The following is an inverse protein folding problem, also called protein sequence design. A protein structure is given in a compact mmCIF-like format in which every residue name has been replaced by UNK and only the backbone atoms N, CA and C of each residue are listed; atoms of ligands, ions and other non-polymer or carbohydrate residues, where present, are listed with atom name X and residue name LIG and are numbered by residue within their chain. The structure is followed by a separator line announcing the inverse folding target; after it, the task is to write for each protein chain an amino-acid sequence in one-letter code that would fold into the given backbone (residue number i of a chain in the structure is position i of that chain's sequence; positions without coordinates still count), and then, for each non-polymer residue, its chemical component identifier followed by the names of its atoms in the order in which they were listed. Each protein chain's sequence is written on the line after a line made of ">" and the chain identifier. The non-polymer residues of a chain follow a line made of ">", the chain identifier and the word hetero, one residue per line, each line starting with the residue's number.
data_IF_165072138376
#
_entry.id   IF_165072138376
#
_cell.length_a   1.000
_cell.length_b   1.000
_cell.length_c   1.000
_cell.angle_alpha   90.00
_cell.angle_beta   90.00
_cell.angle_gamma   90.00
#
_symmetry.space_group_name_H-M   'P 1'
#
loop_
_entity.id
_entity.type
_entity.pdbx_description
1 polymer ?
#
# COMPACT_ATOMS: atom_id res chain seq x y z
N UNK A 1 -55.86 65.73 -54.94
CA UNK A 1 -57.21 65.12 -54.79
C UNK A 1 -57.24 64.63 -53.30
N UNK A 2 -58.15 65.51 -52.61
CA UNK A 2 -58.51 65.41 -51.45
C UNK A 2 -57.59 64.69 -50.33
N UNK A 3 -57.06 65.30 -48.88
CA UNK A 3 -57.68 65.25 -47.50
C UNK A 3 -56.74 64.34 -46.75
N UNK A 4 -56.90 64.83 -45.19
CA UNK A 4 -56.05 65.19 -44.33
C UNK A 4 -56.56 64.18 -42.96
N UNK A 5 -55.82 63.34 -42.41
CA UNK A 5 -56.54 62.53 -40.92
C UNK A 5 -55.66 62.45 -40.66
N UNK A 6 -54.89 62.91 -39.31
CA UNK A 6 -54.22 62.53 -37.86
C UNK A 6 -55.28 61.91 -37.26
N UNK A 7 -55.10 60.52 -36.62
CA UNK A 7 -55.45 60.26 -35.57
C UNK A 7 -54.36 59.12 -34.57
N UNK A 8 -54.53 59.79 -33.33
CA UNK A 8 -54.05 59.23 -31.98
C UNK A 8 -54.69 58.12 -32.25
N UNK A 9 -53.44 56.87 -31.38
CA UNK A 9 -54.06 55.90 -30.87
C UNK A 9 -52.63 55.24 -29.67
N UNK A 10 -53.53 54.45 -28.71
CA UNK A 10 -52.66 55.05 -27.50
C UNK A 10 -51.40 53.56 -27.23
N UNK A 11 -50.91 53.54 -26.16
CA UNK A 11 -50.61 52.90 -24.97
C UNK A 11 -50.57 51.53 -25.21
N UNK A 12 -49.29 50.47 -25.08
CA UNK A 12 -48.74 49.64 -23.58
C UNK A 12 -47.06 49.79 -23.49
N UNK A 13 -47.13 50.12 -22.48
CA UNK A 13 -45.78 49.68 -21.92
C UNK A 13 -45.62 48.64 -21.60
N UNK A 14 -44.39 47.75 -21.73
CA UNK A 14 -43.88 46.91 -21.66
C UNK A 14 -43.63 46.57 -20.04
N UNK A 15 -43.48 46.25 -19.40
CA UNK A 15 -42.56 46.03 -18.06
C UNK A 15 -42.11 44.38 -18.18
N UNK A 16 -40.83 44.15 -18.02
CA UNK A 16 -40.32 43.18 -17.89
C UNK A 16 -39.63 43.11 -16.49
N UNK A 17 -40.16 41.88 -15.90
CA UNK A 17 -39.49 41.22 -15.05
C UNK A 17 -38.36 41.46 -14.00
N UNK A 18 -38.63 41.36 -12.35
CA UNK A 18 -36.86 40.89 -12.10
C UNK A 18 -36.65 39.96 -12.15
N UNK A 19 -35.24 39.37 -12.00
CA UNK A 19 -34.35 37.82 -11.91
C UNK A 19 -34.50 37.07 -10.83
N UNK A 20 -34.74 35.87 -11.11
CA UNK A 20 -35.23 34.95 -10.20
C UNK A 20 -33.95 34.26 -9.50
N UNK A 21 -34.03 34.07 -8.52
CA UNK A 21 -32.72 33.60 -7.21
C UNK A 21 -33.01 31.73 -7.55
N UNK A 22 -31.71 31.60 -7.78
CA UNK A 22 -31.26 30.62 -7.44
C UNK A 22 -31.88 29.39 -6.03
N UNK A 23 -32.61 28.40 -6.25
CA UNK A 23 -32.90 27.60 -5.15
C UNK A 23 -31.90 26.67 -4.95
N UNK A 24 -31.78 26.83 -3.33
CA UNK A 24 -31.05 26.00 -2.76
C UNK A 24 -31.49 23.85 -3.06
N UNK A 25 -30.52 22.89 -4.12
CA UNK A 25 -31.18 22.15 -3.03
C UNK A 25 -30.41 21.04 -2.45
N UNK A 26 -31.56 20.60 -1.62
CA UNK A 26 -30.73 19.35 -0.72
C UNK A 26 -30.07 18.57 -1.46
N UNK A 27 -28.89 18.32 -0.77
CA UNK A 27 -28.19 16.94 -0.86
C UNK A 27 -28.45 15.70 -0.42
N UNK A 28 -29.15 15.22 -1.21
CA UNK A 28 -29.39 13.20 -0.96
C UNK A 28 -28.33 12.14 -0.81
N UNK A 29 -28.60 12.02 0.18
CA UNK A 29 -26.98 11.07 0.41
C UNK A 29 -27.19 9.93 0.19
N UNK A 30 -26.81 9.30 -1.25
CA UNK A 30 -26.87 8.20 -1.79
C UNK A 30 -25.82 7.07 -0.62
N UNK A 31 -26.09 6.47 -0.35
CA UNK A 31 -25.93 4.91 0.65
C UNK A 31 -25.27 4.28 -0.34
N UNK A 32 -24.10 3.98 -0.10
CA UNK A 32 -23.54 2.80 -1.06
C UNK A 32 -23.54 1.52 0.09
N UNK A 33 -24.36 0.76 -0.59
CA UNK A 33 -24.89 -0.25 0.37
C UNK A 33 -23.45 -1.18 0.01
N UNK A 34 -23.24 -2.11 1.03
CA UNK A 34 -21.79 -2.40 0.69
C UNK A 34 -22.12 -4.33 -0.05
N UNK A 35 -21.26 -4.60 -0.35
CA UNK A 35 -21.61 -5.77 -1.62
C UNK A 35 -21.70 -6.65 -0.43
N UNK A 36 -22.25 -7.61 -0.53
CA UNK A 36 -21.70 -8.89 0.06
C UNK A 36 -20.78 -9.96 -0.77
N UNK A 37 -19.85 -11.23 -0.32
CA UNK A 37 -18.84 -11.60 -0.76
C UNK A 37 -19.83 -12.92 -1.24
N UNK A 38 -19.58 -12.78 -2.73
CA UNK A 38 -20.22 -14.10 -3.60
C UNK A 38 -19.69 -15.87 -3.53
N UNK A 39 -20.48 -16.37 -2.84
CA UNK A 39 -19.73 -17.67 -2.96
C UNK A 39 -19.70 -19.02 -3.90
N UNK A 40 -19.26 -18.72 -4.74
CA UNK A 40 -18.61 -19.77 -5.65
C UNK A 40 -17.52 -20.71 -5.00
N UNK A 41 -18.67 -22.22 -4.61
CA UNK A 41 -17.99 -23.35 -3.93
C UNK A 41 -16.62 -23.88 -5.06
N UNK A 42 -15.85 -23.69 -4.82
CA UNK A 42 -14.47 -24.84 -5.59
C UNK A 42 -14.55 -26.03 -4.35
N UNK A 43 -14.41 -27.34 -5.41
CA UNK A 43 -14.27 -28.49 -5.08
C UNK A 43 -13.55 -28.94 -4.54
N UNK A 44 -13.39 -29.89 -3.48
CA UNK A 44 -12.41 -30.66 -2.25
C UNK A 44 -11.90 -31.27 -3.28
N UNK A 45 -10.47 -32.11 -3.49
CA UNK A 45 -9.82 -33.65 -3.56
C UNK A 45 -9.41 -34.11 -2.61
N UNK A 46 -9.72 -35.49 -2.10
CA UNK A 46 -9.91 -36.00 -1.28
C UNK A 46 -8.58 -36.77 -0.65
N UNK A 47 -8.55 -36.74 0.50
CA UNK A 47 -7.55 -37.35 1.50
C UNK A 47 -7.12 -38.63 0.71
N UNK A 48 -5.45 -39.00 0.63
CA UNK A 48 -5.23 -40.12 0.74
C UNK A 48 -4.57 -41.17 1.65
N UNK A 49 -4.94 -41.72 2.19
CA UNK A 49 -4.14 -42.28 3.58
C UNK A 49 -2.93 -43.19 3.25
N UNK A 50 -1.86 -43.39 3.99
CA UNK A 50 -0.80 -44.57 3.60
C UNK A 50 -0.32 -44.81 5.30
N UNK A 51 -0.20 -46.05 5.23
CA UNK A 51 -0.06 -46.63 6.97
C UNK A 51 2.02 -47.27 6.90
N UNK A 52 2.68 -47.07 8.07
CA UNK A 52 2.55 -48.14 8.87
C UNK A 52 4.11 -48.64 8.33
N UNK A 53 4.94 -48.42 8.93
CA UNK A 53 5.94 -49.34 9.27
C UNK A 53 7.67 -48.53 9.58
N UNK A 54 7.97 -48.51 10.86
CA UNK A 54 8.92 -49.69 11.57
C UNK A 54 9.77 -50.28 11.99
N UNK A 55 10.79 -49.68 12.54
CA UNK A 55 12.43 -49.61 12.27
C UNK A 55 13.32 -49.24 13.39
N UNK A 56 13.60 -50.02 14.51
CA UNK A 56 14.71 -49.34 15.25
C UNK A 56 15.96 -49.63 15.05
N UNK A 57 16.97 -48.65 15.49
CA UNK A 57 18.35 -49.47 15.45
C UNK A 57 19.32 -48.21 16.11
N UNK A 58 20.26 -49.19 17.46
CA UNK A 58 20.76 -47.75 17.85
C UNK A 58 22.35 -47.87 18.19
N UNK A 59 22.24 -46.71 18.42
CA UNK A 59 23.77 -46.68 19.43
C UNK A 59 25.83 -46.70 18.90
N UNK A 60 26.24 -46.09 19.61
CA UNK A 60 27.70 -45.84 19.68
C UNK A 60 28.13 -44.57 18.47
N UNK A 61 28.50 -43.50 19.00
CA UNK A 61 30.14 -43.24 19.48
C UNK A 61 30.31 -42.14 20.58
N UNK A 62 31.75 -42.03 21.06
CA UNK A 62 32.09 -41.89 22.10
C UNK A 62 32.42 -39.98 22.46
N UNK A 63 32.37 -39.64 23.62
CA UNK A 63 32.75 -38.39 24.16
C UNK A 63 34.27 -38.43 24.10
N UNK A 64 34.82 -36.85 23.36
CA UNK A 64 36.01 -36.62 23.52
C UNK A 64 36.41 -34.95 23.85
N UNK A 65 37.31 -35.12 24.91
CA UNK A 65 37.23 -33.88 25.17
C UNK A 65 38.64 -33.02 24.51
N UNK A 66 38.03 -32.23 23.84
CA UNK A 66 38.96 -31.07 22.99
C UNK A 66 39.41 -29.64 23.41
N UNK A 67 39.94 -29.24 24.07
CA UNK A 67 40.28 -27.70 23.96
C UNK A 67 40.20 -26.75 22.84
N UNK A 68 40.03 -26.13 22.18
CA UNK A 68 39.79 -25.02 20.76
C UNK A 68 40.87 -24.26 21.43
N UNK A 69 41.87 -23.71 20.60
CA UNK A 69 42.54 -22.35 20.79
C UNK A 69 41.91 -21.15 20.25
N UNK A 70 41.80 -20.15 21.25
CA UNK A 70 41.14 -19.26 21.03
C UNK A 70 41.76 -18.22 19.56
N UNK A 71 40.53 -17.98 18.07
CA UNK A 71 40.93 -17.05 17.65
C UNK A 71 40.33 -16.09 18.03
N UNK A 72 41.59 -14.74 17.07
CA UNK A 72 41.71 -13.27 17.74
C UNK A 72 40.74 -12.77 17.28
N UNK A 73 39.87 -12.08 18.01
CA UNK A 73 38.19 -11.29 17.64
C UNK A 73 38.70 -10.03 16.89
N UNK A 74 38.23 -10.65 16.01
CA UNK A 74 37.65 -9.22 14.53
C UNK A 74 37.14 -8.74 15.24
N UNK A 75 37.66 -7.35 15.56
CA UNK A 75 36.63 -6.20 16.08
C UNK A 75 36.01 -5.44 15.32
N UNK A 76 34.80 -5.79 14.86
CA UNK A 76 33.69 -5.41 13.77
C UNK A 76 33.35 -4.06 14.15
N UNK A 77 33.65 -3.18 12.98
CA UNK A 77 33.50 -1.65 12.64
C UNK A 77 32.58 -1.56 13.48
N UNK A 78 32.17 -0.12 14.79
CA UNK A 78 31.29 -0.04 15.16
C UNK A 78 30.29 0.81 14.22
N UNK A 79 29.43 0.00 13.67
CA UNK A 79 28.13 0.96 13.11
C UNK A 79 27.97 1.91 13.46
N UNK A 80 28.25 3.21 13.37
CA UNK A 80 27.34 3.99 13.95
C UNK A 80 25.79 4.05 13.86
N UNK A 81 25.47 4.42 15.72
CA UNK A 81 23.99 4.11 15.48
C UNK A 81 23.26 5.45 14.77
N UNK A 82 22.29 4.78 13.57
CA UNK A 82 21.37 5.76 12.91
C UNK A 82 20.81 6.34 13.43
N UNK A 83 20.11 7.93 13.22
CA UNK A 83 19.54 8.86 13.54
C UNK A 83 19.07 8.97 12.88
N UNK A 84 17.45 9.34 12.97
CA UNK A 84 16.50 10.28 12.28
C UNK A 84 17.61 11.49 12.71
N UNK A 85 17.05 12.56 11.06
CA UNK A 85 17.56 13.90 11.23
C UNK A 85 16.92 14.84 12.14
N UNK A 86 17.72 15.99 13.20
CA UNK A 86 16.97 16.85 13.71
C UNK A 86 16.19 17.42 12.57
N UNK A 87 14.75 17.12 12.96
CA UNK A 87 13.50 18.14 11.92
C UNK A 87 12.73 16.49 11.61
N UNK A 88 12.97 15.70 11.51
CA UNK A 88 12.22 14.42 11.56
C UNK A 88 12.29 13.62 10.15
N UNK A 89 13.17 14.15 9.77
CA UNK A 89 12.99 13.63 7.54
C UNK A 89 13.73 12.06 7.74
N UNK A 90 13.51 11.22 7.10
CA UNK A 90 13.76 10.30 6.65
C UNK A 90 14.94 9.75 5.84
N UNK A 91 15.90 9.29 6.21
CA UNK A 91 17.39 9.01 5.79
C UNK A 91 17.65 8.80 4.47
N UNK A 92 17.73 9.43 3.48
CA UNK A 92 17.92 9.38 2.21
C UNK A 92 18.58 7.41 2.19
N UNK A 93 19.33 6.81 2.66
CA UNK A 93 19.68 5.30 2.80
C UNK A 93 19.33 4.69 2.90
N UNK A 94 18.00 5.06 3.63
CA UNK A 94 16.94 3.26 3.57
C UNK A 94 15.98 2.96 2.45
N UNK A 95 16.46 3.61 1.47
CA UNK A 95 15.98 2.90 -0.01
C UNK A 95 17.12 2.86 -1.21
N UNK A 96 18.79 2.91 -0.51
CA UNK A 96 19.82 2.62 -0.85
C UNK A 96 19.62 0.99 -1.67
N UNK A 97 18.78 -0.45 -1.24
CA UNK A 97 18.95 -0.99 -2.00
C UNK A 97 18.00 -1.62 -3.33
N UNK A 98 17.00 -0.12 -3.23
CA UNK A 98 16.60 -0.02 -4.62
C UNK A 98 17.79 0.48 -5.64
N UNK A 99 17.37 -0.87 -6.79
CA UNK A 99 18.33 0.16 -7.85
C UNK A 99 18.33 1.17 -8.13
N UNK A 100 19.05 1.94 -9.25
CA UNK A 100 19.12 2.54 -9.77
C UNK A 100 18.32 2.71 -11.28
N UNK A 101 17.62 3.20 -11.92
CA UNK A 101 16.80 3.30 -12.99
C UNK A 101 17.83 3.26 -14.25
N UNK A 102 17.69 2.07 -14.73
CA UNK A 102 18.39 2.63 -15.92
C UNK A 102 17.42 3.65 -17.04
N UNK A 103 18.64 3.95 -17.50
CA UNK A 103 17.82 5.24 -18.66
C UNK A 103 17.31 4.46 -19.92
N UNK A 104 17.40 3.15 -19.94
CA UNK A 104 16.72 2.20 -21.16
C UNK A 104 15.84 2.23 -20.76
N UNK A 105 15.18 2.09 -19.43
CA UNK A 105 14.16 1.96 -18.61
C UNK A 105 12.89 2.03 -19.31
N UNK A 106 12.15 1.74 -19.68
CA UNK A 106 10.88 1.85 -20.62
C UNK A 106 9.93 2.63 -19.51
N UNK A 107 8.65 3.45 -19.83
CA UNK A 107 8.06 4.54 -19.35
C UNK A 107 6.96 3.67 -18.63
N UNK A 108 5.78 3.82 -17.71
CA UNK A 108 4.74 3.07 -17.39
C UNK A 108 4.10 2.93 -18.38
N UNK A 109 3.72 3.77 -19.39
CA UNK A 109 2.49 3.70 -20.46
C UNK A 109 3.19 2.49 -21.39
N UNK A 110 4.54 2.84 -21.74
CA UNK A 110 5.12 1.72 -22.89
C UNK A 110 5.06 0.04 -22.19
N UNK A 111 5.28 -0.24 -20.62
CA UNK A 111 5.46 -1.11 -20.27
C UNK A 111 4.09 -1.64 -20.00
N UNK A 112 3.00 -0.93 -19.49
CA UNK A 112 1.71 -1.41 -19.61
C UNK A 112 0.97 -2.01 -21.34
N UNK A 113 1.95 -1.40 -22.04
CA UNK A 113 1.00 -1.64 -23.83
C UNK A 113 2.19 -3.02 -23.42
N UNK A 114 3.35 -3.22 -23.29
CA UNK A 114 3.81 -4.30 -23.65
C UNK A 114 3.57 -5.59 -22.69
N UNK A 115 2.69 -5.34 -21.78
CA UNK A 115 1.72 -6.86 -21.18
C UNK A 115 0.89 -6.81 -21.71
N UNK A 116 0.39 -6.35 -22.28
CA UNK A 116 -0.87 -6.53 -23.25
C UNK A 116 -2.38 -7.07 -22.18
N UNK A 117 -2.78 -8.24 -22.40
CA UNK A 117 -3.48 -9.04 -21.85
C UNK A 117 -2.90 -10.07 -20.98
N UNK A 118 -1.98 -9.97 -20.32
CA UNK A 118 -0.82 -10.91 -19.53
C UNK A 118 -1.30 -10.24 -18.31
N UNK A 119 -1.70 -11.47 -17.06
CA UNK A 119 -2.94 -11.63 -16.18
C UNK A 119 -2.07 -12.71 -14.95
N UNK A 120 -2.32 -12.24 -13.94
CA UNK A 120 -2.42 -13.24 -12.42
C UNK A 120 -0.47 -12.88 -12.68
N UNK A 121 -0.16 -14.70 -12.34
CA UNK A 121 1.44 -14.41 -11.85
C UNK A 121 1.89 -14.21 -13.13
N UNK A 122 2.05 -14.00 -14.31
CA UNK A 122 2.87 -14.02 -15.08
C UNK A 122 2.25 -12.57 -15.44
N UNK A 123 1.86 -11.66 -15.11
CA UNK A 123 1.89 -10.48 -15.16
C UNK A 123 2.74 -9.55 -13.74
N UNK A 124 2.13 -10.77 -13.05
CA UNK A 124 3.38 -10.22 -11.34
C UNK A 124 4.64 -10.47 -11.75
N UNK A 125 5.20 -11.31 -11.77
CA UNK A 125 6.50 -11.68 -12.21
C UNK A 125 6.86 -10.66 -13.39
N UNK A 126 6.24 -10.09 -14.36
CA UNK A 126 6.99 -9.29 -15.24
C UNK A 126 7.13 -7.71 -14.38
N UNK A 127 5.97 -7.32 -13.50
CA UNK A 127 6.13 -6.34 -12.83
C UNK A 127 6.86 -6.56 -11.61
N UNK A 128 7.11 -7.24 -11.18
CA UNK A 128 8.19 -7.60 -10.23
C UNK A 128 9.87 -7.32 -10.76
N UNK A 129 9.89 -7.98 -11.92
CA UNK A 129 11.13 -7.78 -12.79
C UNK A 129 10.99 -6.42 -13.07
N UNK A 130 10.40 -5.73 -13.66
CA UNK A 130 10.62 -3.84 -13.60
C UNK A 130 11.29 -3.78 -12.87
N UNK A 131 10.15 -3.77 -11.56
CA UNK A 131 10.66 -2.83 -9.97
C UNK A 131 11.80 -3.29 -9.11
N UNK A 132 12.32 -4.49 -9.41
CA UNK A 132 13.47 -5.10 -9.02
C UNK A 132 14.93 -4.55 -10.15
N UNK A 133 14.40 -4.30 -11.44
CA UNK A 133 15.85 -3.78 -12.00
C UNK A 133 15.67 -2.29 -11.78
N UNK A 134 14.97 -1.86 -10.61
CA UNK A 134 15.03 -0.27 -10.61
C UNK A 134 14.26 0.42 -11.35
N UNK A 135 13.35 -0.39 -12.25
CA UNK A 135 12.40 0.84 -12.91
C UNK A 135 11.04 1.49 -12.22
N UNK A 136 11.37 1.91 -11.50
CA UNK A 136 9.53 2.89 -10.56
C UNK A 136 10.54 4.55 -10.42
N UNK A 137 9.33 5.45 -10.18
CA UNK A 137 9.93 6.59 -9.73
C UNK A 137 10.32 6.88 -9.16
N UNK A 138 11.36 8.06 -9.37
CA UNK A 138 12.62 8.45 -8.35
C UNK A 138 11.68 9.15 -6.86
N UNK A 139 10.79 9.75 -7.25
CA UNK A 139 9.91 10.28 -6.10
C UNK A 139 9.65 9.08 -4.67
N UNK A 140 9.61 7.94 -5.21
CA UNK A 140 9.35 6.78 -4.38
C UNK A 140 10.53 6.57 -3.38
N UNK A 141 11.17 6.14 -3.85
CA UNK A 141 12.53 6.96 -3.24
C UNK A 141 12.43 7.89 -2.04
N UNK A 142 12.13 9.14 -1.65
CA UNK A 142 11.72 9.87 -1.09
C UNK A 142 11.11 9.85 -0.16
N UNK A 143 11.71 8.88 0.99
CA UNK A 143 10.62 7.99 2.18
C UNK A 143 9.88 9.25 3.02
N UNK A 144 8.49 9.37 3.19
CA UNK A 144 8.19 10.07 3.98
C UNK A 144 8.26 9.72 5.62
N UNK A 145 8.21 10.04 6.62
CA UNK A 145 8.39 9.75 8.24
C UNK A 145 6.66 10.12 8.48
N UNK A 146 6.18 9.18 9.12
CA UNK A 146 5.00 8.78 9.74
C UNK A 146 4.87 8.45 10.97
N UNK A 147 4.57 9.29 12.27
CA UNK A 147 4.72 9.10 13.59
C UNK A 147 2.86 8.01 14.04
N UNK A 148 3.65 7.59 14.70
CA UNK A 148 2.78 6.64 16.08
C UNK A 148 2.50 6.92 16.83
N UNK A 149 2.07 7.50 18.02
CA UNK A 149 2.25 7.49 19.45
C UNK A 149 0.61 7.48 20.16
N UNK A 150 1.07 6.98 21.28
CA UNK A 150 0.03 6.10 22.27
C UNK A 150 0.24 5.67 23.60
N UNK A 151 0.22 5.90 24.85
CA UNK A 151 0.60 4.83 25.97
C UNK A 151 0.38 3.52 25.47
N UNK A 152 1.65 3.03 26.41
CA UNK A 152 1.69 1.74 26.55
C UNK A 152 0.16 1.48 27.68
N UNK A 153 0.44 -0.76 27.78
CA UNK A 153 -0.16 -1.01 28.94
C UNK A 153 -0.05 -0.81 29.88
N UNK A 154 0.92 0.06 30.41
CA UNK A 154 1.78 0.74 31.77
C UNK A 154 1.23 1.34 31.84
N UNK A 155 0.56 2.95 30.76
CA UNK A 155 0.03 4.33 30.48
C UNK A 155 1.28 4.86 30.23
N UNK A 156 2.84 4.61 29.88
CA UNK A 156 4.15 5.31 29.43
C UNK A 156 3.43 5.64 27.71
N UNK A 157 3.75 7.08 27.68
CA UNK A 157 3.43 7.44 26.22
C UNK A 157 5.07 6.83 25.62
N UNK A 158 4.60 6.58 24.43
CA UNK A 158 5.64 5.68 23.33
C UNK A 158 5.75 6.94 21.70
N UNK A 159 6.75 6.38 21.50
CA UNK A 159 6.35 6.88 20.12
C UNK A 159 7.27 6.16 19.07
N UNK A 160 6.87 5.69 17.79
CA UNK A 160 7.83 5.26 17.42
C UNK A 160 7.20 5.86 15.88
N UNK A 161 8.52 6.31 14.71
CA UNK A 161 8.56 6.78 13.29
C UNK A 161 8.82 5.48 12.66
N UNK A 162 8.30 5.34 11.62
CA UNK A 162 8.28 4.53 10.75
C UNK A 162 8.91 5.48 9.19
N UNK A 163 9.31 5.34 8.07
CA UNK A 163 9.73 5.59 7.06
C UNK A 163 8.72 4.96 5.64
N UNK A 164 7.83 5.59 5.19
CA UNK A 164 7.03 5.14 4.62
C UNK A 164 7.43 5.81 2.58
N UNK A 165 7.05 4.72 1.35
CA UNK A 165 7.05 5.54 0.42
C UNK A 165 5.62 6.08 0.28
N UNK A 166 6.23 7.45 -0.46
CA UNK A 166 5.00 8.50 -0.38
C UNK A 166 4.10 8.04 -1.34
N UNK A 167 4.11 6.95 -2.06
CA UNK A 167 2.74 6.47 -2.81
C UNK A 167 2.79 5.08 -3.16
N UNK A 168 2.38 4.34 -3.40
CA UNK A 168 2.24 2.99 -4.16
C UNK A 168 3.20 2.27 -5.10
N UNK A 169 3.70 0.86 -5.13
CA UNK A 169 4.34 1.00 -6.19
C UNK A 169 4.02 1.01 -7.40
N UNK A 170 5.08 1.41 -8.34
CA UNK A 170 4.67 2.02 -9.98
C UNK A 170 5.80 2.02 -10.70
N UNK A 171 5.54 1.09 -12.05
CA UNK A 171 6.41 0.93 -12.95
C UNK A 171 6.89 2.49 -13.97
N UNK A 172 8.08 3.00 -14.14
CA UNK A 172 8.31 4.22 -14.80
C UNK A 172 8.68 5.10 -14.11
N UNK A 173 8.91 6.14 -14.55
CA UNK A 173 9.87 7.56 -14.41
C UNK A 173 8.68 8.31 -13.72
N UNK A 174 9.20 9.33 -12.81
CA UNK A 174 8.49 10.74 -12.17
C UNK A 174 7.24 11.03 -13.30
N UNK A 175 7.40 11.39 -14.41
CA UNK A 175 6.61 12.06 -15.28
C UNK A 175 5.51 10.93 -16.21
N UNK A 176 6.30 9.38 -15.88
CA UNK A 176 5.06 8.17 -16.83
C UNK A 176 5.36 7.23 -16.14
N UNK A 177 4.34 7.14 -15.21
CA UNK A 177 4.49 5.85 -14.63
C UNK A 177 2.74 5.34 -14.44
N UNK A 178 2.78 4.14 -14.14
CA UNK A 178 1.43 3.66 -13.70
C UNK A 178 1.50 2.62 -12.69
N UNK A 179 0.96 2.90 -11.33
CA UNK A 179 0.61 2.40 -10.19
C UNK A 179 -0.16 0.59 -10.77
N UNK A 180 1.10 -0.44 -10.67
CA UNK A 180 0.50 -1.82 -10.79
C UNK A 180 0.04 -2.77 -9.46
N UNK A 181 -0.99 -3.06 -9.50
CA UNK A 181 -1.37 -4.10 -8.33
C UNK A 181 -0.50 -5.44 -8.96
N UNK A 182 0.05 -5.78 -7.80
CA UNK A 182 0.26 -7.43 -7.66
C UNK A 182 -0.31 -8.32 -6.29
N UNK A 183 -0.11 -9.43 -7.17
CA UNK A 183 -0.18 -10.61 -5.60
C UNK A 183 0.79 -10.39 -4.31
N UNK A 184 0.27 -11.10 -3.36
CA UNK A 184 0.84 -11.07 -2.04
C UNK A 184 2.46 -11.91 -2.59
N UNK A 185 2.82 -12.32 -2.99
CA UNK A 185 3.84 -12.85 -3.24
C UNK A 185 5.08 -12.38 -4.01
N UNK A 186 4.59 -11.76 -4.88
CA UNK A 186 5.31 -10.64 -6.14
C UNK A 186 5.49 -9.11 -4.93
N UNK A 187 4.91 -8.83 -4.63
CA UNK A 187 4.70 -7.74 -2.94
C UNK A 187 5.74 -7.88 -2.22
N UNK A 188 5.67 -9.03 -1.26
CA UNK A 188 6.73 -9.89 -0.32
C UNK A 188 8.26 -9.55 -1.63
N UNK A 189 8.21 -9.95 -1.98
CA UNK A 189 9.35 -10.24 -2.25
C UNK A 189 10.26 -9.24 -3.03
N UNK A 190 9.81 -7.83 -3.63
CA UNK A 190 10.07 -6.98 -3.89
C UNK A 190 10.05 -5.37 -2.43
N UNK A 191 9.28 -6.37 -1.86
CA UNK A 191 9.80 -5.81 -0.42
C UNK A 191 11.26 -6.21 0.35
N UNK A 192 11.49 -7.53 0.31
CA UNK A 192 12.00 -7.90 0.92
C UNK A 192 13.97 -7.70 0.35
N UNK A 193 13.93 -7.61 -1.39
CA UNK A 193 14.75 -7.04 -2.00
C UNK A 193 15.23 -5.62 -2.21
N UNK A 194 14.03 -4.56 -0.90
CA UNK A 194 14.20 -2.96 -1.18
C UNK A 194 14.74 -3.05 0.39
N UNK A 195 14.40 -3.93 1.55
CA UNK A 195 14.58 -3.29 3.00
C UNK A 195 13.33 -2.99 3.22
N UNK A 196 12.47 -3.70 3.32
CA UNK A 196 11.27 -3.21 3.22
C UNK A 196 9.89 -4.08 3.63
N UNK A 197 8.80 -3.24 4.79
CA UNK A 197 7.79 -4.77 4.99
C UNK A 197 6.42 -4.06 4.33
N UNK A 198 5.72 -4.97 4.14
CA UNK A 198 4.20 -4.08 3.83
C UNK A 198 3.68 -3.55 5.66
N UNK A 199 2.65 -2.38 5.20
CA UNK A 199 2.31 -2.23 6.81
C UNK A 199 1.25 -2.66 7.14
N UNK A 200 1.25 -2.32 8.45
CA UNK A 200 0.09 -3.22 9.18
C UNK A 200 -1.44 -2.25 8.99
N UNK A 201 -2.63 -2.85 9.53
CA UNK A 201 -3.63 -1.50 9.39
C UNK A 201 -3.52 -0.42 10.12
N UNK A 202 -2.64 -0.26 11.37
CA UNK A 202 -2.10 1.25 12.14
C UNK A 202 -1.39 2.10 11.49
N UNK A 203 -0.65 0.82 10.43
CA UNK A 203 0.21 2.04 9.83
C UNK A 203 -0.28 2.51 8.39
N UNK A 204 -1.32 2.07 8.36
CA UNK A 204 -1.74 2.56 6.84
C UNK A 204 -2.88 3.60 7.20
N UNK A 205 -3.57 3.54 8.63
CA UNK A 205 -4.31 4.19 9.17
C UNK A 205 -3.58 5.89 9.64
N UNK A 206 -2.25 5.78 9.63
CA UNK A 206 -1.09 6.87 10.48
C UNK A 206 -0.63 7.44 9.04
N UNK A 207 -0.52 6.71 7.65
CA UNK A 207 -0.42 7.38 6.84
C UNK A 207 -1.33 8.13 6.18
N UNK A 208 -2.73 7.54 6.10
CA UNK A 208 -3.79 7.94 5.75
C UNK A 208 -4.17 10.06 6.95
N UNK A 209 -3.91 9.80 8.10
CA UNK A 209 -3.84 10.74 8.98
C UNK A 209 -3.01 11.62 8.49
N UNK A 210 -1.49 11.50 8.12
CA UNK A 210 -0.21 12.38 8.35
C UNK A 210 -0.07 12.61 6.75
N UNK A 211 -0.94 12.38 5.77
CA UNK A 211 -0.49 11.85 4.33
C UNK A 211 -1.00 13.61 4.18
N UNK A 212 0.33 14.50 2.83
CA UNK A 212 0.24 15.94 2.74
C UNK A 212 -1.15 16.01 2.03
N UNK A 213 -1.32 14.69 0.90
CA UNK A 213 -2.96 14.99 0.19
C UNK A 213 -3.50 13.86 0.51
N UNK A 214 -5.04 13.79 1.00
CA UNK A 214 -5.72 12.69 1.00
C UNK A 214 -6.36 12.57 -0.20
N UNK A 215 -6.39 11.84 -1.24
CA UNK A 215 -7.39 12.08 -2.47
C UNK A 215 -8.68 10.91 -1.86
N UNK A 216 -9.61 11.31 -2.87
CA UNK A 216 -10.79 10.84 -2.56
C UNK A 216 -10.94 9.28 -3.16
N UNK A 217 -11.40 8.03 -2.57
CA UNK A 217 -11.81 7.00 -3.39
C UNK A 217 -12.54 7.23 -4.36
N UNK A 218 -12.07 6.82 -5.69
CA UNK A 218 -12.77 7.03 -7.01
C UNK A 218 -12.83 5.23 -7.72
N UNK A 219 -14.13 4.81 -6.66
CA UNK A 219 -14.17 3.18 -7.95
C UNK A 219 -15.18 3.39 -8.78
N UNK A 220 -14.62 2.59 -9.67
CA UNK A 220 -15.09 1.96 -11.36
C UNK A 220 -15.66 0.97 -11.54
N UNK A 221 -16.41 0.41 -12.44
CA UNK A 221 -17.33 -0.79 -12.61
C UNK A 221 -16.89 -1.75 -11.77
N UNK A 222 -17.33 -2.36 -11.22
CA UNK A 222 -16.89 -3.96 -10.89
C UNK A 222 -17.10 -5.02 -12.08
N UNK A 223 -16.36 -6.10 -12.19
CA UNK A 223 -16.03 -7.00 -12.82
C UNK A 223 -15.07 -7.54 -13.35
N UNK A 224 -14.90 -8.31 -14.84
CA UNK A 224 -13.90 -9.34 -14.80
C UNK A 224 -12.84 -7.91 -15.20
N UNK A 225 -13.06 -7.09 -15.82
CA UNK A 225 -11.86 -5.87 -16.56
C UNK A 225 -11.42 -5.85 -15.15
N UNK A 226 -11.81 -5.71 -13.70
CA UNK A 226 -11.24 -5.22 -12.78
C UNK A 226 -9.77 -5.76 -12.62
N UNK A 227 -9.11 -6.73 -13.21
CA UNK A 227 -8.10 -7.23 -13.15
C UNK A 227 -6.79 -6.86 -14.06
N UNK A 228 -7.29 -6.07 -15.21
CA UNK A 228 -6.77 -5.97 -16.71
C UNK A 228 -5.67 -4.79 -16.47
N UNK A 229 -4.52 -4.82 -17.20
CA UNK A 229 -3.44 -3.78 -16.65
C UNK A 229 -4.07 -2.66 -18.17
N UNK A 230 -5.21 -2.91 -18.72
CA UNK A 230 -6.01 -1.56 -19.02
C UNK A 230 -7.05 -0.55 -17.98
N UNK A 231 -7.53 -1.94 -17.02
CA UNK A 231 -8.19 -1.04 -15.92
C UNK A 231 -7.45 -0.08 -14.41
N UNK A 232 -6.05 -0.87 -14.59
CA UNK A 232 -4.91 -0.37 -14.00
C UNK A 232 -4.73 1.12 -14.29
N UNK A 233 -4.17 0.97 -15.92
CA UNK A 233 -3.63 2.31 -16.94
C UNK A 233 -4.91 3.50 -16.57
N UNK A 234 -6.51 2.98 -16.37
CA UNK A 234 -7.15 3.95 -16.58
C UNK A 234 -7.85 4.34 -15.06
N UNK A 235 -7.23 3.73 -14.08
CA UNK A 235 -7.58 4.18 -12.82
C UNK A 235 -6.93 5.00 -12.19
N UNK A 236 -4.93 4.61 -12.86
CA UNK A 236 -3.56 5.56 -12.73
C UNK A 236 -4.16 6.90 -12.99
N UNK A 237 -4.86 7.38 -14.47
CA UNK A 237 -5.20 8.20 -15.05
C UNK A 237 -6.11 9.16 -14.07
N UNK A 238 -6.94 8.50 -13.70
CA UNK A 238 -8.32 8.96 -12.35
C UNK A 238 -7.33 9.36 -11.47
N UNK A 239 -6.82 9.36 -10.67
CA UNK A 239 -5.73 9.25 -9.57
C UNK A 239 -4.76 10.72 -10.01
N UNK A 240 -3.97 10.46 -11.09
CA UNK A 240 -2.94 11.58 -11.50
C UNK A 240 -3.97 12.70 -12.11
N UNK A 241 -5.30 12.94 -12.24
CA UNK A 241 -5.80 13.95 -12.75
C UNK A 241 -6.38 14.57 -11.18
N UNK A 242 -6.72 13.72 -9.97
CA UNK A 242 -6.71 14.27 -8.72
C UNK A 242 -5.65 14.87 -8.42
N UNK A 243 -4.59 14.54 -8.73
CA UNK A 243 -3.09 15.18 -8.13
C UNK A 243 -2.87 16.27 -9.03
N UNK A 244 -2.68 16.16 -10.10
CA UNK A 244 -1.89 17.61 -11.00
C UNK A 244 -2.86 18.89 -10.85
N UNK A 245 -4.28 18.62 -10.61
CA UNK A 245 -4.82 19.68 -9.82
C UNK A 245 -4.38 20.39 -8.91
N UNK A 246 -3.57 19.74 -8.35
CA UNK A 246 -3.25 20.92 -6.77
C UNK A 246 -1.46 21.06 -6.80
N UNK A 247 -0.82 21.31 -7.71
CA UNK A 247 0.78 21.28 -8.05
C UNK A 247 1.44 21.29 -7.09
N UNK A 248 1.16 19.56 -6.57
CA UNK A 248 2.19 19.31 -5.47
C UNK A 248 3.13 18.20 -6.31
N UNK A 249 4.03 18.39 -5.39
CA UNK A 249 5.59 17.67 -5.38
C UNK A 249 5.01 16.39 -5.38
N UNK A 250 6.08 15.32 -6.32
CA UNK A 250 5.64 13.98 -6.61
C UNK A 250 6.36 13.10 -5.67
N UNK A 251 6.88 13.82 -4.35
CA UNK A 251 7.55 13.10 -2.97
C UNK A 251 6.65 13.22 -2.05
N UNK A 252 5.09 13.69 -2.16
CA UNK A 252 4.48 14.14 -1.00
C UNK A 252 3.95 12.87 -0.82
N UNK A 253 3.69 12.73 0.06
CA UNK A 253 2.86 11.77 0.82
C UNK A 253 1.91 11.52 0.40
N UNK A 254 0.70 10.54 -0.58
CA UNK A 254 -0.57 10.79 -1.01
C UNK A 254 -1.34 9.54 0.01
N UNK A 255 -2.33 9.84 0.28
CA UNK A 255 -3.33 8.19 0.86
C UNK A 255 -4.14 8.37 0.33
N UNK A 256 -5.04 7.46 0.45
CA UNK A 256 -6.75 7.30 0.13
C UNK A 256 -7.43 6.77 -1.03
N UNK A 257 -6.38 6.26 -2.25
CA UNK A 257 -7.20 5.89 -3.46
C UNK A 257 -7.05 4.60 -3.63
N UNK A 258 -6.19 3.80 -2.67
CA UNK A 258 -6.56 2.52 -2.83
C UNK A 258 -6.55 1.93 -1.35
N UNK A 259 -6.87 0.92 -1.78
CA UNK A 259 -6.50 -0.27 -0.66
C UNK A 259 -5.03 -0.87 -0.33
N UNK A 260 -4.32 -0.88 0.82
CA UNK A 260 -3.15 -1.58 0.89
C UNK A 260 -3.17 -3.14 1.03
N UNK A 261 -2.05 -3.92 0.27
CA UNK A 261 -1.44 -5.35 1.09
C UNK A 261 -1.35 -4.40 2.15
N UNK A 262 -1.23 -5.49 3.33
CA UNK A 262 -1.08 -5.06 4.76
C UNK A 262 -0.38 -6.59 5.29
N UNK A 263 0.66 -6.19 6.32
CA UNK A 263 0.93 -7.26 7.31
C UNK A 263 0.05 -7.73 8.41
N UNK A 264 -0.58 -8.74 8.68
CA UNK A 264 -1.60 -9.18 9.82
C UNK A 264 -1.54 -10.79 9.53
N UNK A 265 -1.90 -10.51 11.38
CA UNK A 265 -1.65 -12.09 11.74
C UNK A 265 -2.71 -13.34 11.49
N UNK A 266 -4.12 -12.19 10.48
CA UNK A 266 -4.01 -13.26 9.96
C UNK A 266 -4.26 -14.65 8.80
N UNK A 267 -2.62 -13.64 8.37
CA UNK A 267 -2.57 -14.52 6.95
C UNK A 267 -1.72 -16.20 7.78
N UNK A 268 -1.43 -15.81 9.17
CA UNK A 268 -1.01 -17.32 10.01
C UNK A 268 -2.38 -18.25 10.26
N UNK A 269 -3.23 -17.68 10.41
CA UNK A 269 -4.47 -18.28 10.63
C UNK A 269 -4.96 -18.97 8.92
N UNK A 270 -4.93 -18.13 8.02
CA UNK A 270 -5.88 -18.48 6.40
C UNK A 270 -4.55 -18.39 5.64
N UNK A 271 -3.33 -19.45 5.69
CA UNK A 271 -2.42 -19.42 4.45
C UNK A 271 -3.23 -19.21 3.14
N UNK A 272 -2.29 -18.73 2.31
CA UNK A 272 -2.59 -18.67 0.98
C UNK A 272 -3.58 -17.61 0.53
N UNK A 273 -4.22 -16.82 1.52
CA UNK A 273 -4.93 -15.81 1.43
C UNK A 273 -3.92 -14.55 1.18
N UNK A 274 -4.70 -13.36 0.82
CA UNK A 274 -3.77 -11.65 0.96
C UNK A 274 -4.75 -11.18 2.20
N UNK A 275 -4.15 -10.15 3.21
CA UNK A 275 -4.90 -9.05 3.50
C UNK A 275 -4.70 -8.10 3.28
N UNK A 276 -5.84 -7.44 3.06
CA UNK A 276 -6.13 -5.95 2.28
C UNK A 276 -7.05 -5.07 3.43
N UNK A 277 -6.45 -3.92 3.30
CA UNK A 277 -7.49 -2.74 4.27
C UNK A 277 -7.17 -1.43 3.70
N UNK A 278 -7.99 -0.12 3.93
CA UNK A 278 -7.82 0.52 3.66
C UNK A 278 -8.98 1.33 2.45
N UNK A 279 -8.11 2.53 1.43
CA UNK A 279 -9.46 3.10 0.67
C UNK A 279 -10.31 3.84 1.39
N UNK A 280 -10.01 5.05 1.76
CA UNK A 280 -10.57 5.61 3.23
C UNK A 280 -10.98 6.71 2.64
N UNK A 281 -12.38 7.17 2.89
CA UNK A 281 -13.35 8.28 2.63
C UNK A 281 -12.97 9.36 4.09
N UNK A 282 -12.24 9.25 5.13
CA UNK A 282 -11.74 9.91 6.10
C UNK A 282 -10.94 9.16 7.03
N UNK A 283 -10.55 9.83 8.43
CA UNK A 283 -9.46 9.23 9.34
C UNK A 283 -10.36 8.32 10.13
N UNK A 284 -10.05 7.52 10.36
CA UNK A 284 -10.28 6.33 10.62
C UNK A 284 -11.97 5.55 10.12
N UNK A 285 -12.15 5.93 8.60
CA UNK A 285 -13.26 5.46 8.08
C UNK A 285 -12.35 4.90 6.89
N UNK A 286 -12.19 3.82 6.89
CA UNK A 286 -11.74 2.35 5.72
C UNK A 286 -13.30 2.41 5.23
N UNK A 287 -12.72 2.35 3.94
CA UNK A 287 -14.45 1.77 2.83
C UNK A 287 -13.96 0.19 3.26
N UNK A 288 -13.24 -0.48 2.80
CA UNK A 288 -12.20 -2.02 3.27
C UNK A 288 -11.81 -2.22 4.53
N UNK A 289 -12.53 -2.24 5.87
CA UNK A 289 -11.90 -3.46 7.02
C UNK A 289 -11.07 -4.93 6.39
N UNK A 290 -10.29 -5.03 7.21
CA UNK A 290 -8.98 -6.07 6.99
C UNK A 290 -9.67 -7.03 6.54
N UNK A 291 -9.59 -7.46 5.24
CA UNK A 291 -9.95 -8.93 5.15
C UNK A 291 -8.98 -9.09 4.33
N UNK A 292 -9.30 -10.92 4.17
CA UNK A 292 -8.42 -12.22 4.06
C UNK A 292 -8.96 -13.28 3.16
N UNK A 293 -10.45 -12.27 2.29
CA UNK A 293 -10.91 -13.28 1.74
C UNK A 293 -10.65 -13.33 0.02
N UNK A 294 -9.56 -12.89 -0.60
CA UNK A 294 -9.14 -13.42 -1.36
C UNK A 294 -7.64 -14.51 -1.42
N UNK A 295 -7.88 -14.42 -2.51
CA UNK A 295 -6.81 -15.69 -2.37
C UNK A 295 -5.39 -14.80 -2.34
N UNK A 296 -4.22 -15.36 -2.49
CA UNK A 296 -2.43 -14.64 -2.48
C UNK A 296 -2.26 -14.38 -3.66
N UNK A 297 -2.94 -14.85 -5.11
CA UNK A 297 -2.61 -13.92 -6.17
C UNK A 297 -3.30 -13.01 -6.64
N UNK A 298 -4.61 -12.36 -6.01
CA UNK A 298 -5.76 -11.70 -6.12
C UNK A 298 -5.40 -10.34 -6.30
N UNK A 299 -5.21 -9.68 -7.11
CA UNK A 299 -5.00 -8.23 -7.39
C UNK A 299 -5.57 -7.71 -8.44
N UNK A 300 -6.38 -6.67 -8.13
CA UNK A 300 -7.81 -5.82 -8.85
C UNK A 300 -7.02 -3.90 -8.92
N UNK A 301 -7.38 -3.75 -9.97
CA UNK A 301 -7.63 -1.82 -9.93
C UNK A 301 -7.36 -1.06 -8.47
N UNK A 302 -8.06 -1.58 -7.60
CA UNK A 302 -8.03 -0.78 -6.35
C UNK A 302 -6.99 -1.00 -5.51
N UNK A 303 -6.14 -1.86 -5.64
CA UNK A 303 -4.79 -2.39 -5.11
C UNK A 303 -3.81 -1.39 -5.12
N UNK A 304 -3.13 -1.48 -3.48
CA UNK A 304 -2.27 -0.76 -3.74
C UNK A 304 -0.59 -1.75 -3.08
N UNK A 305 0.44 -1.82 -3.33
CA UNK A 305 1.73 -2.18 -2.33
C UNK A 305 2.22 -1.00 -2.41
N UNK A 306 2.27 -0.15 -0.86
CA UNK A 306 2.93 0.63 -0.28
C UNK A 306 3.98 -0.04 0.66
N UNK A 307 5.23 0.13 0.53
CA UNK A 307 6.30 -0.15 1.49
C UNK A 307 6.34 0.89 2.25
N UNK A 308 6.84 -0.09 3.73
CA UNK A 308 7.52 0.53 4.74
C UNK A 308 8.88 0.23 5.04
N UNK A 309 10.13 0.93 5.64
CA UNK A 309 11.08 0.08 5.87
C UNK A 309 11.22 -0.24 6.71
N UNK A 310 12.27 -1.37 6.71
CA UNK A 310 12.27 -2.65 7.92
C UNK A 310 13.28 -1.38 8.98
N UNK A 311 13.41 -0.24 9.12
CA UNK A 311 13.99 0.36 9.69
C UNK A 311 13.10 1.74 10.60
N UNK A 312 12.65 1.48 11.69
CA UNK A 312 12.15 2.61 12.26
C UNK A 312 12.62 3.29 13.34
N UNK A 313 12.20 4.17 14.09
CA UNK A 313 12.89 5.37 14.71
C UNK A 313 12.07 5.35 15.99
N UNK A 314 12.77 4.84 17.43
CA UNK A 314 11.98 5.46 18.87
C UNK A 314 13.69 6.18 19.62
N UNK A 315 12.77 7.42 19.86
CA UNK A 315 13.32 8.56 20.16
C UNK A 315 14.67 8.93 19.68
N UNK A 316 14.58 8.80 18.21
CA UNK A 316 14.99 9.33 17.16
C UNK A 316 15.98 7.89 16.71
N UNK A 317 16.61 7.16 17.84
CA UNK A 317 17.21 5.27 17.05
C UNK A 317 16.85 4.85 16.25
N UNK A 318 17.56 4.06 15.41
CA UNK A 318 17.29 3.33 14.43
C UNK A 318 16.90 1.91 15.21
N UNK A 319 15.95 1.34 15.47
CA UNK A 319 15.29 0.31 15.66
C UNK A 319 14.67 -0.75 14.51
N UNK A 320 14.79 -2.37 14.40
CA UNK A 320 14.18 -3.23 13.43
C UNK A 320 12.70 -3.05 13.79
N UNK A 321 11.81 -2.61 12.73
CA UNK A 321 10.43 -2.36 12.85
C UNK A 321 9.99 -3.84 12.96
N UNK A 322 10.73 -5.45 12.49
CA UNK A 322 10.07 -6.55 12.81
C UNK A 322 10.21 -6.29 14.46
N UNK A 323 11.15 -6.03 15.34
CA UNK A 323 11.42 -6.07 16.60
C UNK A 323 10.10 -5.22 17.76
N UNK A 324 9.96 -4.02 16.84
CA UNK A 324 8.68 -3.30 17.37
C UNK A 324 7.47 -3.82 17.71
N UNK A 325 7.94 -4.89 16.41
CA UNK A 325 5.82 -5.74 15.96
C UNK A 325 5.88 -6.82 16.98
N UNK A 326 6.97 -7.29 17.59
CA UNK A 326 7.19 -8.35 18.23
C UNK A 326 7.18 -8.31 19.49
N UNK A 327 7.67 -6.83 19.97
CA UNK A 327 7.35 -6.08 21.30
C UNK A 327 5.64 -5.93 21.57
N UNK A 328 5.36 -6.20 22.84
CA UNK A 328 4.25 -6.42 23.50
C UNK A 328 4.60 -4.62 24.15
N UNK A 329 5.55 -3.79 24.13
CA UNK A 329 5.60 -2.35 24.58
C UNK A 329 5.24 -2.01 23.74
N UNK A 330 5.28 -1.80 22.33
CA UNK A 330 5.30 -1.34 20.70
C UNK A 330 4.08 -1.84 20.04
N UNK A 331 3.87 -3.03 20.19
CA UNK A 331 2.94 -3.70 18.95
C UNK A 331 1.72 -2.75 19.00
N UNK A 332 1.46 -2.97 19.71
CA UNK A 332 -0.30 -2.37 19.88
C UNK A 332 -0.32 -0.47 19.39
N UNK A 333 0.89 0.17 19.42
CA UNK A 333 0.94 1.35 18.37
C UNK A 333 0.65 1.45 16.79
N UNK A 334 1.42 0.17 16.83
CA UNK A 334 2.09 -0.53 15.32
C UNK A 334 0.73 -1.58 14.76
N UNK A 335 -0.19 -1.84 15.81
CA UNK A 335 -1.17 -3.19 14.65
C UNK A 335 -1.87 -3.46 15.85
N UNK A 336 -3.33 -3.27 15.31
CA UNK A 336 -4.71 -3.66 15.64
C UNK A 336 -4.97 -5.18 16.68
N UNK A 337 -3.74 -5.97 16.08
CA UNK A 337 -3.90 -7.25 16.50
C UNK A 337 -2.96 -7.80 17.76
N UNK A 338 -2.27 -7.11 17.92
CA UNK A 338 -1.49 -6.95 19.05
C UNK A 338 0.19 -7.29 18.52
N UNK A 339 1.01 -8.12 19.46
CA UNK A 339 1.73 -8.64 19.03
C UNK A 339 2.00 -9.24 17.07
N UNK A 340 2.40 -9.27 16.32
CA UNK A 340 2.66 -10.30 15.25
C UNK A 340 4.38 -10.92 15.99
N UNK A 341 3.67 -11.85 16.60
CA UNK A 341 5.09 -12.96 17.02
C UNK A 341 5.55 -13.25 15.54
N UNK A 342 6.96 -13.55 15.98
CA UNK A 342 8.21 -13.75 14.44
C UNK A 342 7.69 -13.38 13.72
N UNK A 343 7.68 -12.36 13.39
CA UNK A 343 7.46 -11.37 11.98
C UNK A 343 8.54 -11.73 10.96
N UNK A 344 9.48 -11.93 11.14
CA UNK A 344 10.21 -12.16 9.81
C UNK A 344 10.08 -14.01 9.22
N UNK A 345 9.20 -14.67 10.30
CA UNK A 345 8.77 -16.09 9.78
C UNK A 345 7.35 -15.74 8.62
N UNK A 346 6.68 -14.82 9.34
CA UNK A 346 6.16 -14.30 8.81
C UNK A 346 6.02 -13.72 7.10
N UNK A 347 6.88 -13.11 7.01
CA UNK A 347 7.36 -12.48 6.16
C UNK A 347 7.72 -13.15 5.36
N UNK A 348 8.47 -14.19 5.67
CA UNK A 348 9.37 -15.42 4.74
C UNK A 348 8.29 -16.28 4.10
N UNK A 349 7.12 -16.24 4.85
CA UNK A 349 6.38 -17.16 4.29
C UNK A 349 5.11 -16.99 3.32
N UNK A 350 5.35 -15.50 3.02
CA UNK A 350 4.46 -14.69 1.95
C UNK A 350 5.36 -15.08 0.21
N UNK A 351 6.10 -15.41 0.51
CA UNK A 351 7.11 -15.76 -0.87
C UNK A 351 5.89 -16.85 -1.54
N UNK A 352 4.78 -17.94 -1.02
CA UNK A 352 4.44 -19.00 -1.51
C UNK A 352 2.93 -19.08 -1.91
#
# INVERSE_FOLDING_TARGET
>A
MHVAATLTGSSQAIHAAPPLRPARRKAELLTVAAVAPDTSQDAQPARASAPGGGGLLAALFRKDSGVAPRAPEARAPRAAALRLAAGGTCPAHLADAIPMRSRTAPGGNAFVARLGEESGATRDLLVAAELLSGNLPDSLRRLTPVTLSGADAEGRFRSVTVCVMPDYLAVGSDSDFVRLPMGLPAAAQIADSFGFVLPTTRIVDAVFAQAGLRLAPRPMPPGEQMRTTSYFRQHNATVELQRSSLHIAQSTLIAGQKKDLVLSNALRRVPGRVAIYGWHRGIGQPIQPLSTVHGAMYADYSHGVRLVSRTAFVDGRAVALTDLLADPAYADLLSDEGPILAPERLIASLYR
#
